data_IF_872643338483
#
_entry.id   IF_872643338483
#
_cell.length_a   1.000
_cell.length_b   1.000
_cell.length_c   1.000
_cell.angle_alpha   90.00
_cell.angle_beta   90.00
_cell.angle_gamma   90.00
#
_symmetry.space_group_name_H-M   'P 1'
#
loop_
_entity.id
_entity.type
_entity.pdbx_description
1 polymer ?
#
# COMPACT_ATOMS: atom_id res chain seq x y z
N UNK A 1 -29.09 -11.24 -8.69
CA UNK A 1 -28.13 -9.85 -8.79
C UNK A 1 -26.61 -10.70 -9.11
N UNK A 2 -25.64 -10.56 -10.04
CA UNK A 2 -24.39 -11.04 -10.22
C UNK A 2 -22.97 -10.31 -9.41
N UNK A 3 -22.31 -11.10 -9.04
CA UNK A 3 -21.41 -10.82 -8.27
C UNK A 3 -20.90 -9.64 -8.45
N UNK A 4 -20.40 -9.32 -9.63
CA UNK A 4 -20.19 -8.03 -10.71
C UNK A 4 -21.09 -7.01 -9.74
N UNK A 5 -22.38 -6.80 -9.91
CA UNK A 5 -23.31 -5.88 -9.14
C UNK A 5 -23.07 -5.99 -7.06
N UNK A 6 -23.12 -7.35 -6.94
CA UNK A 6 -23.24 -7.48 -5.52
C UNK A 6 -21.08 -6.64 -4.82
N UNK A 7 -20.14 -6.57 -5.61
CA UNK A 7 -19.08 -6.04 -5.47
C UNK A 7 -19.18 -4.48 -5.32
N UNK A 8 -19.96 -4.21 -6.34
CA UNK A 8 -20.51 -2.75 -6.68
C UNK A 8 -21.01 -1.84 -5.74
N UNK A 9 -22.17 -2.26 -5.36
CA UNK A 9 -22.78 -2.41 -4.44
C UNK A 9 -22.11 -2.26 -2.86
N UNK A 10 -21.40 -2.58 -2.70
CA UNK A 10 -20.55 -3.25 -1.74
C UNK A 10 -19.41 -2.39 -1.43
N UNK A 11 -19.08 -1.75 -2.58
CA UNK A 11 -17.62 -0.50 -2.57
C UNK A 11 -18.34 0.73 -2.47
N UNK A 12 -19.46 0.79 -3.37
CA UNK A 12 -20.36 2.29 -2.56
C UNK A 12 -20.93 2.21 -1.05
N UNK A 13 -21.39 1.27 -0.78
CA UNK A 13 -21.92 1.00 0.86
C UNK A 13 -20.33 1.53 1.29
N UNK A 14 -19.03 0.92 1.58
CA UNK A 14 -17.62 0.85 2.53
C UNK A 14 -16.92 2.33 2.13
N UNK A 15 -17.55 3.24 0.43
CA UNK A 15 -16.70 4.32 0.17
C UNK A 15 -17.80 5.79 1.07
N UNK A 16 -18.99 5.22 1.41
CA UNK A 16 -20.04 6.02 1.86
C UNK A 16 -19.09 5.95 3.39
N UNK A 17 -19.02 4.74 4.07
CA UNK A 17 -18.36 4.81 5.88
C UNK A 17 -17.09 5.45 5.86
N UNK A 18 -16.41 5.57 4.86
CA UNK A 18 -14.97 5.82 5.29
C UNK A 18 -14.88 7.37 4.71
N UNK A 19 -16.13 7.50 4.04
CA UNK A 19 -16.37 9.59 3.97
C UNK A 19 -16.53 9.99 5.26
N UNK A 20 -17.09 9.15 5.83
CA UNK A 20 -18.19 9.44 7.11
C UNK A 20 -16.80 9.46 8.72
N UNK A 21 -15.58 9.24 8.28
CA UNK A 21 -14.68 9.27 9.49
C UNK A 21 -13.79 10.28 8.66
N UNK A 22 -13.67 10.93 10.40
CA UNK A 22 -12.33 12.01 9.61
C UNK A 22 -11.20 11.45 9.73
N UNK A 23 -10.24 12.69 9.22
CA UNK A 23 -8.98 12.11 8.61
C UNK A 23 -8.73 11.61 9.77
N UNK A 24 -8.53 12.37 11.32
CA UNK A 24 -7.88 11.72 12.58
C UNK A 24 -7.91 10.14 13.08
N UNK A 25 -8.95 9.84 12.47
CA UNK A 25 -9.74 8.25 12.78
C UNK A 25 -9.06 7.50 12.09
N UNK A 26 -8.93 7.98 10.35
CA UNK A 26 -8.12 7.66 9.46
C UNK A 26 -7.23 7.50 9.51
N UNK A 27 -5.98 8.36 10.14
CA UNK A 27 -4.39 8.53 10.80
C UNK A 27 -4.45 7.74 12.18
N UNK A 28 -5.08 7.42 12.94
CA UNK A 28 -5.31 6.81 14.06
C UNK A 28 -5.32 5.12 13.83
N UNK A 29 -6.23 5.12 13.19
CA UNK A 29 -6.78 3.53 12.62
C UNK A 29 -5.12 2.54 11.81
N UNK A 30 -4.74 3.94 10.82
CA UNK A 30 -3.67 3.13 10.20
C UNK A 30 -2.37 3.25 11.33
N UNK A 31 -2.19 4.36 11.93
CA UNK A 31 -1.08 3.89 13.24
C UNK A 31 -1.53 2.47 13.38
N UNK A 32 -2.66 2.33 14.14
CA UNK A 32 -2.76 1.05 15.11
C UNK A 32 -2.58 -0.07 13.77
N UNK A 33 -3.24 0.07 12.99
CA UNK A 33 -2.91 -1.37 12.03
C UNK A 33 -1.24 -1.83 11.58
N UNK A 34 -0.09 -0.47 11.43
CA UNK A 34 0.81 -0.62 11.76
C UNK A 34 1.36 -0.96 12.07
N UNK A 35 1.27 -0.98 13.19
CA UNK A 35 1.93 -1.35 14.97
C UNK A 35 1.79 -3.05 14.91
N UNK A 36 0.37 -3.05 14.43
CA UNK A 36 -0.23 -4.82 14.61
C UNK A 36 0.73 -5.26 13.72
N UNK A 37 0.63 -4.70 12.40
CA UNK A 37 1.63 -5.38 11.34
C UNK A 37 3.01 -5.63 11.97
N UNK A 38 3.67 -4.44 12.32
CA UNK A 38 5.79 -4.64 12.39
C UNK A 38 5.44 -5.74 13.82
N UNK A 39 4.85 -5.87 14.38
CA UNK A 39 4.86 -7.27 15.45
C UNK A 39 5.00 -8.54 14.51
N UNK A 40 4.30 -8.62 13.61
CA UNK A 40 4.04 -9.68 12.50
C UNK A 40 5.72 -10.62 12.36
N UNK A 41 6.01 -11.55 12.58
CA UNK A 41 6.74 -12.56 12.04
C UNK A 41 7.91 -12.82 11.12
N UNK A 42 6.59 -12.44 10.00
CA UNK A 42 6.27 -12.39 8.27
C UNK A 42 7.50 -10.40 8.33
N UNK A 43 6.95 -9.38 9.00
CA UNK A 43 7.24 -8.05 8.99
C UNK A 43 8.50 -8.04 9.43
N UNK A 44 8.88 -9.02 10.30
CA UNK A 44 10.10 -9.15 11.34
C UNK A 44 11.62 -9.71 10.21
N UNK A 45 11.13 -10.92 9.54
CA UNK A 45 12.01 -11.37 8.85
C UNK A 45 11.77 -10.94 7.53
N UNK A 46 11.00 -10.16 7.01
CA UNK A 46 11.48 -9.27 5.58
C UNK A 46 12.50 -8.55 5.29
N UNK A 47 13.46 -9.19 3.97
CA UNK A 47 14.57 -7.62 3.84
C UNK A 47 13.84 -7.01 3.18
N UNK A 48 13.13 -6.99 2.01
CA UNK A 48 12.78 -6.07 1.03
C UNK A 48 10.77 -6.61 0.85
N UNK A 49 10.67 -4.97 0.73
CA UNK A 49 9.18 -4.86 1.49
C UNK A 49 8.52 -3.76 0.22
N UNK A 50 7.00 -4.73 -0.35
CA UNK A 50 6.73 -3.93 -1.42
C UNK A 50 5.70 -3.35 -0.68
N UNK A 51 5.55 -2.08 -0.75
CA UNK A 51 4.79 -1.04 -0.17
C UNK A 51 3.78 -0.45 -0.97
N UNK A 52 2.77 0.72 -0.78
CA UNK A 52 2.43 1.21 -1.77
C UNK A 52 2.09 3.17 -0.79
N UNK A 53 1.61 4.32 -1.89
CA UNK A 53 1.43 5.32 -1.29
C UNK A 53 -0.25 5.44 -1.34
N UNK A 54 -0.44 5.68 -0.08
CA UNK A 54 -1.66 5.39 0.26
C UNK A 54 -2.68 7.02 -0.37
N UNK A 55 -3.55 6.42 -0.97
CA UNK A 55 -4.86 7.49 -2.08
C UNK A 55 -5.77 7.89 -0.09
N UNK A 56 -6.01 9.23 -0.61
CA UNK A 56 -6.85 9.15 0.79
C UNK A 56 -8.37 8.41 1.11
N UNK A 57 -8.57 8.50 2.33
CA UNK A 57 -9.37 7.18 2.66
C UNK A 57 -8.60 5.95 2.88
N UNK A 58 -7.97 5.45 2.32
CA UNK A 58 -7.28 4.30 2.56
C UNK A 58 -6.29 3.90 4.22
N UNK A 59 -6.32 3.00 4.15
CA UNK A 59 -5.07 3.34 5.28
C UNK A 59 -3.69 2.98 5.03
N UNK A 60 -3.18 4.12 5.86
CA UNK A 60 -1.78 4.87 5.09
C UNK A 60 -0.47 3.82 6.27
N UNK A 61 0.41 3.37 5.04
CA UNK A 61 1.47 2.52 5.66
C UNK A 61 2.40 2.82 5.76
N UNK A 62 2.45 4.75 6.18
CA UNK A 62 3.92 5.55 6.50
C UNK A 62 4.57 4.95 7.53
N UNK A 63 3.75 4.85 8.66
CA UNK A 63 4.35 4.62 10.12
C UNK A 63 5.09 2.79 10.21
N UNK A 64 4.59 2.17 9.23
CA UNK A 64 5.17 0.67 8.82
C UNK A 64 6.15 0.86 8.31
N UNK A 65 6.32 1.49 7.09
CA UNK A 65 7.57 2.11 5.96
C UNK A 65 8.66 2.68 7.04
N UNK A 66 8.38 3.98 7.64
CA UNK A 66 9.49 4.07 8.94
C UNK A 66 9.94 2.77 9.51
N UNK A 67 9.31 1.55 10.46
CA UNK A 67 9.30 1.09 10.64
C UNK A 67 10.69 0.30 10.28
N UNK A 68 10.53 0.05 8.97
CA UNK A 68 10.93 -0.72 8.25
C UNK A 68 12.42 -0.22 7.96
N UNK A 69 12.29 1.15 7.45
CA UNK A 69 13.69 1.95 7.71
C UNK A 69 14.48 1.78 8.84
N UNK A 70 14.11 2.12 9.64
CA UNK A 70 14.84 1.88 10.88
C UNK A 70 15.42 1.02 11.27
N UNK A 71 14.81 -0.58 10.87
CA UNK A 71 15.29 -1.95 10.97
C UNK A 71 16.40 -2.11 9.27
N UNK A 72 16.55 -1.03 9.04
CA UNK A 72 17.50 -1.31 7.56
C UNK A 72 16.83 -2.69 6.34
N UNK A 73 15.63 -2.15 6.60
CA UNK A 73 14.94 -3.32 5.35
C UNK A 73 14.83 -1.70 3.79
N UNK A 74 15.09 -2.96 3.04
CA UNK A 74 14.39 -2.21 1.78
C UNK A 74 12.89 -1.89 0.99
N UNK A 75 12.45 -1.24 0.78
CA UNK A 75 11.32 -0.47 1.22
C UNK A 75 11.53 -0.34 -0.75
N UNK A 76 9.95 -0.86 -1.58
CA UNK A 76 9.92 -0.83 -2.91
C UNK A 76 8.68 -0.67 -2.97
N UNK A 77 8.09 0.10 -3.92
CA UNK A 77 7.11 1.00 -5.09
C UNK A 77 6.61 0.47 -6.15
N UNK A 78 4.83 0.33 -6.30
CA UNK A 78 5.28 0.22 -7.89
C UNK A 78 5.06 1.15 -8.41
N UNK A 79 5.97 1.35 -10.20
CA UNK A 79 5.37 1.98 -10.89
C UNK A 79 4.69 1.54 -11.96
N UNK A 80 3.30 2.23 -12.61
CA UNK A 80 3.30 1.81 -13.75
C UNK A 80 3.61 2.21 -15.47
N UNK A 81 3.61 0.74 -15.96
CA UNK A 81 4.46 0.47 -17.29
C UNK A 81 3.14 1.13 -18.20
N UNK A 82 3.81 1.69 -19.43
CA UNK A 82 2.71 2.40 -20.22
C UNK A 82 1.82 0.67 -21.22
N UNK A 83 2.36 -0.28 -20.79
CA UNK A 83 1.69 -1.57 -21.30
C UNK A 83 0.27 -1.73 -20.45
N UNK A 84 0.42 -1.59 -19.17
CA UNK A 84 -1.01 -1.54 -17.91
C UNK A 84 0.13 -2.49 -16.74
N UNK A 85 1.04 -3.30 -16.95
CA UNK A 85 1.96 -3.88 -16.00
C UNK A 85 2.42 -2.80 -15.28
N UNK A 86 3.01 -3.58 -13.46
CA UNK A 86 3.95 -2.99 -13.10
C UNK A 86 5.34 -2.73 -13.05
N UNK A 87 6.45 -2.16 -12.81
CA UNK A 87 8.16 -2.14 -12.75
C UNK A 87 7.63 -1.56 -10.91
N UNK A 88 8.62 -2.65 -10.27
CA UNK A 88 9.04 -2.09 -9.18
C UNK A 88 10.61 -1.20 -9.19
N UNK A 89 10.64 -0.58 -7.57
CA UNK A 89 11.72 0.40 -7.53
C UNK A 89 11.84 0.25 -6.37
N UNK A 90 13.53 0.72 -5.67
CA UNK A 90 13.51 0.98 -4.68
C UNK A 90 14.01 2.63 -4.69
N UNK A 91 13.37 3.62 -3.93
CA UNK A 91 13.64 4.72 -4.05
C UNK A 91 15.20 4.80 -3.33
N UNK A 92 16.02 5.95 -3.58
CA UNK A 92 17.17 6.21 -2.89
C UNK A 92 16.98 7.00 -1.42
N UNK A 93 15.75 7.77 -1.73
CA UNK A 93 15.45 8.48 -0.52
C UNK A 93 13.89 8.96 -0.61
N UNK A 94 13.18 9.70 0.45
CA UNK A 94 11.89 10.21 0.49
C UNK A 94 11.78 11.30 -0.82
N UNK A 95 12.43 11.60 -1.17
CA UNK A 95 12.70 13.02 -2.45
C UNK A 95 12.92 12.64 -3.85
N UNK A 96 12.99 11.05 -3.92
CA UNK A 96 12.20 10.43 -5.68
C UNK A 96 11.65 9.81 -5.66
N UNK A 97 10.27 10.74 -5.52
CA UNK A 97 8.63 10.43 -5.97
C UNK A 97 8.38 11.35 -6.88
N UNK A 98 7.85 11.21 -8.02
CA UNK A 98 7.05 12.19 -9.06
C UNK A 98 5.79 11.63 -8.90
N UNK A 99 5.08 12.22 -9.61
CA UNK A 99 3.89 12.34 -10.22
C UNK A 99 3.42 11.00 -11.27
N UNK A 100 3.00 10.19 -11.04
CA UNK A 100 2.63 8.95 -11.55
C UNK A 100 1.19 9.00 -12.45
N UNK A 101 1.33 7.80 -13.08
CA UNK A 101 -0.66 7.57 -13.59
C UNK A 101 -0.85 7.74 -12.43
N UNK A 102 -2.18 7.95 -12.90
CA UNK A 102 -3.63 7.88 -11.90
C UNK A 102 -2.90 9.32 -10.74
N UNK A 103 -2.05 10.10 -10.88
CA UNK A 103 -2.00 11.26 -9.71
C UNK A 103 -1.62 10.71 -8.49
N UNK A 104 -1.26 9.29 -8.26
CA UNK A 104 -0.60 8.96 -7.36
C UNK A 104 1.05 9.04 -7.52
N UNK A 105 1.79 9.28 -6.20
CA UNK A 105 3.12 9.83 -6.13
C UNK A 105 3.68 8.33 -6.37
N UNK A 106 5.07 8.35 -7.32
CA UNK A 106 5.46 7.24 -7.74
C UNK A 106 6.85 7.12 -7.78
N UNK A 107 7.95 6.49 -7.21
CA UNK A 107 9.42 6.39 -7.65
C UNK A 107 9.78 6.91 -8.81
N UNK A 108 10.90 7.87 -8.77
CA UNK A 108 11.34 8.22 -10.04
C UNK A 108 12.40 7.35 -10.54
N UNK A 109 12.21 6.57 -11.35
CA UNK A 109 12.82 5.71 -12.21
C UNK A 109 14.36 6.03 -12.36
N UNK A 110 14.91 7.38 -13.00
CA UNK A 110 16.42 7.55 -12.93
C UNK A 110 16.86 8.09 -11.34
N UNK A 111 15.93 7.70 -10.24
CA UNK A 111 16.54 8.34 -8.77
C UNK A 111 16.28 6.51 -7.71
N UNK A 112 15.90 5.66 -8.47
CA UNK A 112 15.82 4.61 -7.97
C UNK A 112 16.26 3.73 -8.28
N UNK A 113 16.40 2.31 -8.07
CA UNK A 113 16.53 1.07 -8.02
C UNK A 113 15.97 0.02 -8.59
N UNK A 114 15.83 -0.35 -9.86
CA UNK A 114 14.80 -1.56 -10.30
C UNK A 114 14.92 -2.81 -9.82
N UNK A 115 14.05 -3.50 -8.82
CA UNK A 115 14.06 -4.89 -8.38
C UNK A 115 13.28 -5.93 -9.48
N UNK A 116 13.22 -7.14 -9.36
CA UNK A 116 12.32 -7.99 -9.60
C UNK A 116 11.33 -8.48 -8.39
N UNK A 117 9.87 -9.15 -8.67
CA UNK A 117 9.33 -9.50 -7.55
C UNK A 117 9.62 -10.48 -7.08
N UNK A 118 10.75 -11.78 -7.55
CA UNK A 118 11.12 -12.34 -6.40
C UNK A 118 11.99 -11.81 -5.70
N UNK A 119 12.43 -10.98 -5.61
CA UNK A 119 12.96 -10.08 -3.95
C UNK A 119 12.71 -9.41 -3.64
N UNK A 120 11.08 -9.48 -3.39
CA UNK A 120 10.37 -9.39 -2.44
C UNK A 120 9.86 -10.44 -1.57
N UNK A 121 10.24 -10.23 -0.20
CA UNK A 121 9.86 -10.95 0.76
C UNK A 121 8.50 -11.00 1.14
N UNK A 122 7.64 -9.45 1.36
CA UNK A 122 6.47 -9.30 1.67
C UNK A 122 5.83 -8.15 1.09
N UNK A 123 4.52 -8.58 0.78
CA UNK A 123 3.76 -7.39 -0.34
C UNK A 123 2.92 -6.36 1.06
N UNK A 124 2.57 -5.55 1.34
CA UNK A 124 1.17 -4.87 1.84
C UNK A 124 0.65 -4.39 0.47
N UNK A 125 -0.67 -5.24 1.21
CA UNK A 125 -1.41 -4.73 -0.54
C UNK A 125 -3.21 -4.20 -0.04
N UNK A 126 -3.28 -2.83 -0.51
CA UNK A 126 -4.11 -1.82 -0.19
C UNK A 126 -5.46 -2.66 -0.69
N UNK A 127 -6.80 -2.00 -0.30
CA UNK A 127 -7.86 -2.64 0.25
C UNK A 127 -8.78 -1.90 0.19
N UNK A 128 -10.45 -1.92 -0.44
CA UNK A 128 -11.68 -0.66 0.55
C UNK A 128 -11.94 -1.39 1.70
N UNK A 129 -11.78 -3.39 1.47
CA UNK A 129 -12.26 -3.41 3.20
C UNK A 129 -11.89 -5.50 2.88
N UNK A 130 -11.51 -5.88 4.12
CA UNK A 130 -11.33 -7.29 3.72
C UNK A 130 -11.84 -7.85 5.43
N UNK A 131 -12.29 -8.82 5.12
CA UNK A 131 -13.29 -9.99 5.79
C UNK A 131 -12.10 -10.78 7.19
N UNK A 132 -12.95 -11.45 7.95
CA UNK A 132 -11.99 -12.27 8.90
C UNK A 132 -11.81 -13.66 8.07
N UNK A 133 -11.79 -13.76 6.76
CA UNK A 133 -11.57 -14.94 6.33
C UNK A 133 -10.52 -14.46 4.62
N UNK A 134 -10.14 -13.39 5.31
CA UNK A 134 -8.79 -13.12 4.55
C UNK A 134 -9.30 -12.70 2.96
N UNK A 135 -10.53 -12.42 2.62
CA UNK A 135 -10.94 -11.75 1.43
C UNK A 135 -10.86 -10.83 1.39
N UNK A 136 -10.54 -9.91 0.29
CA UNK A 136 -10.11 -8.41 0.10
C UNK A 136 -11.03 -7.55 -1.07
N UNK A 137 -12.06 -6.92 -0.64
CA UNK A 137 -12.49 -5.99 -1.61
C UNK A 137 -11.73 -4.99 -2.40
N UNK A 138 -10.60 -4.85 -3.63
CA UNK A 138 -10.14 -3.67 -3.63
C UNK A 138 -11.01 -2.88 -4.63
N UNK A 139 -10.38 -1.81 -4.95
CA UNK A 139 -11.14 -0.81 -5.08
C UNK A 139 -11.52 -0.97 -6.66
#
# INVERSE_FOLDING_TARGET
MSIKEEKAALRREIKQRIRALSKEDIKSQSISACKLAAGLIAFKNARTILSYRALPGECDPAELVKAAASMGKNVAYPVCSGDGGLELYIPSDGSCFVKGAYGIAEPDRERSGRIMIDQIDLIIVPGLAFDRELYRLGR
#
